data_IF_825591339313
#
_entry.id   IF_825591339313
#
_cell.length_a   1.000
_cell.length_b   1.000
_cell.length_c   1.000
_cell.angle_alpha   90.00
_cell.angle_beta   90.00
_cell.angle_gamma   90.00
#
_symmetry.space_group_name_H-M   'P 1'
#
loop_
_entity.id
_entity.type
_entity.pdbx_description
1 polymer ?
#
# COMPACT_ATOMS: atom_id res chain seq x y z
N UNK A 1 -6.16 9.61 -8.79
CA UNK A 1 -7.11 9.74 -9.86
C UNK A 1 -8.41 10.76 -9.84
N UNK A 2 -8.95 11.42 -10.47
CA UNK A 2 -10.11 12.07 -10.17
C UNK A 2 -11.08 11.40 -10.15
N UNK A 3 -12.57 11.69 -9.47
CA UNK A 3 -13.68 11.10 -9.14
C UNK A 3 -14.26 11.82 -8.11
N UNK A 4 -15.23 11.45 -7.20
CA UNK A 4 -16.61 11.62 -6.49
C UNK A 4 -15.39 12.38 -5.55
N UNK A 5 -15.60 13.43 -5.00
CA UNK A 5 -15.11 13.98 -3.70
C UNK A 5 -13.55 14.45 -4.11
N UNK A 6 -13.11 14.39 -5.24
CA UNK A 6 -11.38 14.62 -5.92
C UNK A 6 -11.41 15.09 -6.70
N UNK A 7 -11.95 16.17 -7.56
CA UNK A 7 -12.81 16.54 -8.62
C UNK A 7 -11.04 17.02 -9.61
N UNK A 8 -10.36 17.50 -8.97
CA UNK A 8 -8.63 18.14 -8.99
C UNK A 8 -7.58 17.73 -7.81
N UNK A 9 -6.55 18.44 -8.06
CA UNK A 9 -5.44 18.36 -6.80
C UNK A 9 -5.10 16.72 -6.73
N UNK A 10 -5.32 16.13 -8.08
CA UNK A 10 -5.00 14.37 -7.92
C UNK A 10 -3.36 14.00 -8.56
N UNK A 11 -3.16 12.96 -8.52
CA UNK A 11 -1.73 12.45 -9.23
C UNK A 11 -2.32 12.47 -10.84
N UNK A 12 -3.09 12.73 -11.20
CA UNK A 12 -3.57 12.75 -12.90
C UNK A 12 -3.53 13.97 -13.19
N UNK A 13 -3.97 15.14 -12.03
CA UNK A 13 -3.53 16.75 -12.39
C UNK A 13 -2.14 16.82 -12.36
N UNK A 14 -1.48 16.38 -11.70
CA UNK A 14 -0.04 16.74 -11.39
C UNK A 14 1.10 16.11 -13.14
N UNK A 15 0.08 15.03 -13.15
CA UNK A 15 0.84 14.49 -14.41
C UNK A 15 0.64 14.78 -15.66
N UNK A 16 -0.63 15.33 -16.04
CA UNK A 16 -1.06 15.92 -16.81
C UNK A 16 -0.23 17.39 -17.06
N UNK A 17 -0.25 17.71 -16.08
CA UNK A 17 0.81 19.23 -16.08
C UNK A 17 2.02 19.13 -16.38
N UNK A 18 3.19 18.00 -15.38
CA UNK A 18 3.99 17.70 -15.89
C UNK A 18 4.82 17.10 -17.54
N UNK A 19 3.36 16.13 -18.08
CA UNK A 19 3.74 15.90 -19.24
C UNK A 19 2.05 15.75 -19.92
N UNK A 20 1.90 16.95 -20.83
CA UNK A 20 0.65 17.19 -21.38
C UNK A 20 0.19 15.99 -22.45
N UNK A 21 1.27 15.45 -23.08
CA UNK A 21 1.26 14.05 -23.99
C UNK A 21 -0.01 12.77 -23.08
N UNK A 22 0.27 12.69 -21.67
CA UNK A 22 -0.35 11.69 -21.36
C UNK A 22 -1.86 12.09 -21.19
N UNK A 23 -2.71 13.01 -22.22
CA UNK A 23 -3.94 13.25 -21.31
C UNK A 23 -4.49 12.19 -23.09
N UNK A 24 -3.12 11.71 -23.60
CA UNK A 24 -3.55 10.77 -25.13
C UNK A 24 -3.80 9.40 -24.69
N UNK A 25 -3.29 9.39 -23.21
CA UNK A 25 -3.37 7.64 -22.67
C UNK A 25 -4.74 7.72 -21.93
N UNK A 26 -5.02 6.47 -21.56
CA UNK A 26 -5.91 5.84 -20.44
C UNK A 26 -5.35 6.49 -19.41
N UNK A 27 -6.17 7.02 -18.69
CA UNK A 27 -6.12 7.32 -16.67
C UNK A 27 -4.59 8.09 -17.25
N UNK A 28 -4.59 8.83 -17.93
CA UNK A 28 -3.04 9.77 -18.28
C UNK A 28 -2.02 8.68 -17.72
N UNK A 29 -1.99 7.38 -18.02
CA UNK A 29 -0.68 6.44 -18.06
C UNK A 29 -0.68 5.33 -16.88
N UNK A 30 -1.66 5.74 -16.09
CA UNK A 30 -1.88 5.14 -14.76
C UNK A 30 -1.95 3.54 -14.95
N UNK A 31 -1.14 2.37 -14.71
CA UNK A 31 -1.47 0.78 -14.91
C UNK A 31 -1.52 0.17 -13.68
N UNK A 32 -1.40 1.02 -12.82
CA UNK A 32 -1.89 0.90 -11.52
C UNK A 32 -2.59 1.63 -10.19
N UNK A 33 -2.34 1.38 -9.50
CA UNK A 33 -3.12 2.21 -7.93
C UNK A 33 -2.30 2.27 -6.78
N UNK A 34 -1.92 3.30 -5.97
CA UNK A 34 -1.40 3.05 -4.52
C UNK A 34 -2.76 3.66 -3.82
N UNK A 35 -3.28 3.36 -2.62
CA UNK A 35 -4.38 4.30 -1.79
C UNK A 35 -3.54 5.70 -1.60
N UNK A 36 -4.80 6.31 -1.28
CA UNK A 36 -4.29 8.00 -0.86
C UNK A 36 -3.56 7.78 0.55
N UNK A 37 -2.50 8.87 0.83
CA UNK A 37 -1.78 9.21 1.65
C UNK A 37 -0.51 6.94 2.28
N UNK A 38 -0.67 6.06 1.48
CA UNK A 38 0.61 5.54 1.27
C UNK A 38 1.52 6.27 0.10
N UNK A 39 2.31 6.19 0.61
CA UNK A 39 4.00 6.77 0.37
C UNK A 39 4.45 5.71 -0.63
N UNK A 40 5.07 6.30 -1.63
CA UNK A 40 6.49 5.11 -1.90
C UNK A 40 6.64 5.08 -3.42
N UNK A 41 6.51 4.36 -4.20
CA UNK A 41 6.67 3.79 -5.73
C UNK A 41 5.26 3.62 -6.31
N UNK A 42 5.22 4.44 -7.44
CA UNK A 42 4.20 4.01 -8.56
C UNK A 42 4.93 4.27 -9.82
N UNK A 43 4.08 3.42 -10.25
CA UNK A 43 4.91 3.45 -12.16
C UNK A 43 3.73 4.05 -13.12
N UNK A 44 4.14 5.06 -14.24
CA UNK A 44 3.36 5.88 -14.75
C UNK A 44 4.07 5.28 -16.31
N UNK A 45 2.98 4.62 -17.49
CA UNK A 45 3.51 4.54 -18.51
C UNK A 45 3.67 5.92 -19.66
N UNK A 46 4.56 6.57 -20.14
CA UNK A 46 4.34 7.65 -21.04
C UNK A 46 4.01 7.56 -22.24
N UNK A 47 3.85 6.48 -23.21
CA UNK A 47 3.43 6.09 -24.35
C UNK A 47 2.30 4.89 -24.35
N UNK A 48 1.91 4.66 -25.14
CA UNK A 48 0.82 3.32 -25.93
C UNK A 48 1.21 2.55 -25.51
N UNK A 49 2.89 2.10 -26.30
CA UNK A 49 3.57 0.65 -26.45
C UNK A 49 3.68 0.49 -24.71
N UNK A 50 4.42 1.52 -23.87
CA UNK A 50 4.20 1.22 -22.46
C UNK A 50 3.72 1.14 -21.61
N UNK A 51 2.22 1.84 -21.81
CA UNK A 51 1.41 1.34 -21.41
C UNK A 51 0.30 -0.40 -21.46
N UNK A 52 0.45 -0.62 -22.76
CA UNK A 52 0.26 -2.03 -22.98
C UNK A 52 0.89 -2.92 -22.01
N UNK A 53 2.63 -2.69 -22.45
CA UNK A 53 3.52 -3.57 -21.96
C UNK A 53 3.36 -3.72 -20.05
N UNK A 54 3.24 -2.90 -19.58
CA UNK A 54 3.14 -2.77 -18.49
C UNK A 54 1.70 -3.26 -17.81
N UNK A 55 0.23 -2.95 -18.90
CA UNK A 55 -0.73 -3.54 -17.70
C UNK A 55 -0.74 -5.22 -18.50
N UNK A 56 0.04 -5.59 -19.55
CA UNK A 56 0.49 -7.02 -19.77
C UNK A 56 1.02 -7.99 -18.60
N UNK A 57 2.18 -6.80 -18.40
CA UNK A 57 3.24 -7.32 -17.04
C UNK A 57 2.39 -7.06 -16.19
N UNK A 58 1.32 -6.44 -15.59
CA UNK A 58 0.49 -6.47 -14.18
C UNK A 58 -0.19 -7.56 -14.03
N UNK A 59 -1.14 -7.78 -15.48
CA UNK A 59 -2.31 -9.04 -15.58
C UNK A 59 -1.15 -10.60 -15.68
N UNK A 60 -0.36 -10.49 -15.73
CA UNK A 60 0.16 -11.42 -16.16
C UNK A 60 1.19 -12.14 -14.53
N UNK A 61 0.60 -11.07 -13.64
CA UNK A 61 1.28 -10.61 -12.30
C UNK A 61 2.78 -10.98 -11.86
N UNK A 62 3.56 -10.61 -13.46
CA UNK A 62 5.40 -10.23 -13.29
C UNK A 62 5.74 -9.07 -12.51
N UNK A 63 4.95 -8.23 -11.95
CA UNK A 63 5.31 -6.88 -11.73
C UNK A 63 5.77 -7.45 -10.33
N UNK A 64 7.09 -7.56 -9.92
CA UNK A 64 7.64 -6.97 -8.49
C UNK A 64 7.02 -6.27 -7.45
N UNK A 65 5.93 -6.06 -6.73
CA UNK A 65 5.81 -4.85 -5.93
C UNK A 65 5.99 -5.44 -4.11
N UNK A 66 6.76 -4.70 -3.90
CA UNK A 66 6.71 -4.80 -1.80
C UNK A 66 6.26 -3.70 -1.15
N UNK A 67 5.47 -3.87 -0.25
CA UNK A 67 5.32 -3.26 0.42
C UNK A 67 5.84 -2.90 1.91
N UNK A 68 6.87 -2.21 2.62
CA UNK A 68 6.59 -2.02 4.18
C UNK A 68 5.62 -1.84 4.68
N UNK A 69 5.02 -2.65 6.07
CA UNK A 69 3.90 -1.96 6.84
C UNK A 69 4.15 -2.11 8.27
N UNK A 70 3.67 -0.94 9.15
CA UNK A 70 3.79 -1.58 10.22
C UNK A 70 2.10 -1.90 11.26
N UNK A 71 2.00 -3.14 11.62
CA UNK A 71 0.84 -3.58 12.00
C UNK A 71 0.30 -3.59 13.54
N UNK A 72 -0.57 -3.46 13.91
CA UNK A 72 -1.10 -4.02 15.18
C UNK A 72 -0.62 -4.92 15.96
N UNK A 73 -0.16 -5.54 16.64
CA UNK A 73 0.24 -6.79 17.44
C UNK A 73 1.43 -7.61 16.91
N UNK A 74 1.19 -8.84 17.80
CA UNK A 74 2.77 -9.92 17.35
C UNK A 74 2.11 -10.67 16.14
N UNK A 75 2.92 -10.67 15.22
CA UNK A 75 3.03 -11.63 13.96
C UNK A 75 3.77 -12.25 14.42
N UNK A 76 3.77 -13.93 14.69
CA UNK A 76 4.43 -14.95 14.63
C UNK A 76 5.72 -15.18 13.49
N UNK A 77 4.70 -15.27 12.39
CA UNK A 77 5.71 -16.14 10.94
C UNK A 77 5.12 -15.16 10.03
N UNK A 78 5.67 -15.09 8.86
CA UNK A 78 5.18 -14.97 7.50
C UNK A 78 4.20 -15.57 7.38
N UNK A 79 3.40 -15.46 6.11
CA UNK A 79 2.33 -16.07 5.40
C UNK A 79 1.55 -15.93 4.35
N UNK A 80 0.81 -16.22 3.63
CA UNK A 80 0.05 -16.09 2.65
C UNK A 80 -1.05 -15.37 3.00
N UNK A 81 -1.83 -14.84 2.42
CA UNK A 81 -3.54 -14.51 2.82
C UNK A 81 -4.21 -14.58 0.93
N UNK A 82 -4.45 -15.56 1.00
CA UNK A 82 -5.54 -15.77 -0.33
C UNK A 82 -6.61 -15.88 -0.16
N UNK A 83 -7.50 -14.18 -0.01
CA UNK A 83 -8.85 -13.80 0.39
C UNK A 83 -9.26 -12.87 -0.83
N UNK A 84 -10.39 -13.18 -1.20
CA UNK A 84 -11.29 -12.21 -2.43
C UNK A 84 -11.97 -11.14 -1.59
N UNK A 85 -11.57 -9.88 -2.19
CA UNK A 85 -11.64 -9.01 -2.11
C UNK A 85 -13.35 -8.25 -2.81
N UNK A 86 -13.96 -7.59 -2.36
CA UNK A 86 -15.12 -6.86 -2.68
C UNK A 86 -15.53 -5.71 -2.43
N UNK A 87 -16.24 -4.64 -2.53
CA UNK A 87 -17.17 -3.33 -1.58
C UNK A 87 -17.61 -3.66 -0.65
N UNK A 88 -17.55 -3.37 0.19
CA UNK A 88 -18.22 -3.31 1.98
C UNK A 88 -20.07 -2.83 1.60
N UNK A 89 -20.65 -3.91 1.77
CA UNK A 89 -21.70 -3.78 1.33
C UNK A 89 -22.38 -2.68 1.97
N UNK A 90 -22.36 -2.13 3.03
CA UNK A 90 -22.91 -1.05 4.13
C UNK A 90 -22.05 0.05 3.90
N UNK A 91 -20.55 -0.11 3.81
CA UNK A 91 -19.90 1.57 4.06
C UNK A 91 -19.14 1.52 2.53
N UNK A 92 -19.35 2.53 1.75
CA UNK A 92 -18.57 2.43 0.37
C UNK A 92 -16.89 2.83 0.46
N UNK A 93 -16.51 3.11 1.38
CA UNK A 93 -15.29 3.42 1.83
C UNK A 93 -14.45 2.60 2.02
N UNK A 94 -15.22 1.28 2.76
CA UNK A 94 -14.38 0.10 2.71
C UNK A 94 -14.48 -0.81 1.89
N UNK A 95 -13.36 -1.85 1.69
CA UNK A 95 -13.79 -3.06 0.86
C UNK A 95 -13.47 -4.28 2.32
N UNK A 96 -14.13 -5.23 1.54
CA UNK A 96 -14.18 -6.27 2.53
C UNK A 96 -13.60 -7.65 2.17
N UNK A 97 -13.53 -8.48 2.98
CA UNK A 97 -13.10 -10.14 2.79
C UNK A 97 -14.61 -10.58 2.63
N UNK A 98 -14.94 -11.07 1.34
CA UNK A 98 -16.57 -11.81 1.11
C UNK A 98 -16.99 -12.50 0.10
N UNK A 99 -17.94 -13.43 -0.08
CA UNK A 99 -17.60 -14.86 -1.32
C UNK A 99 -18.27 -13.54 -2.24
N UNK A 100 -17.59 -14.58 -3.17
CA UNK A 100 -17.74 -13.38 -4.88
C UNK A 100 -17.33 -12.08 -5.21
N UNK A 101 -16.13 -12.04 -4.20
CA UNK A 101 -15.36 -10.65 -4.65
C UNK A 101 -14.36 -11.53 -5.28
N UNK A 102 -13.62 -10.41 -5.55
CA UNK A 102 -12.30 -10.60 -6.83
C UNK A 102 -10.67 -11.34 -5.83
N UNK A 103 -10.38 -12.52 -6.89
CA UNK A 103 -9.45 -12.91 -6.42
C UNK A 103 -8.39 -11.69 -5.71
N UNK A 104 -7.59 -12.09 -4.77
CA UNK A 104 -6.64 -11.43 -4.04
C UNK A 104 -5.45 -12.31 -2.96
N UNK A 105 -4.30 -12.04 -3.76
CA UNK A 105 -3.08 -12.89 -2.60
C UNK A 105 -2.15 -11.71 -2.75
N UNK A 106 -2.04 -11.64 -1.19
CA UNK A 106 -0.91 -10.83 -0.72
C UNK A 106 0.13 -12.05 0.15
N UNK A 107 1.55 -12.04 -0.13
CA UNK A 107 2.41 -12.77 0.18
C UNK A 107 2.96 -11.80 1.42
N UNK A 108 3.31 -12.29 2.69
CA UNK A 108 4.02 -11.38 3.87
C UNK A 108 5.11 -12.32 4.42
N UNK A 109 6.08 -11.18 5.14
CA UNK A 109 7.28 -11.73 5.73
C UNK A 109 7.45 -10.80 6.98
N UNK A 110 7.73 -11.46 8.44
CA UNK A 110 8.16 -10.55 9.28
C UNK A 110 9.14 -10.05 9.46
N UNK A 111 9.10 -8.65 9.41
CA UNK A 111 10.93 -7.85 9.55
C UNK A 111 11.77 -7.74 10.70
N UNK A 112 10.40 -6.92 11.71
CA UNK A 112 11.03 -6.86 13.06
C UNK A 112 9.89 -6.74 13.82
N UNK A 113 9.85 -7.38 15.19
CA UNK A 113 8.96 -7.37 16.07
C UNK A 113 9.63 -6.30 17.15
N UNK A 114 8.30 -5.95 17.54
CA UNK A 114 8.35 -4.65 18.67
C UNK A 114 6.93 -5.06 19.88
N UNK A 115 7.01 -4.68 20.92
CA UNK A 115 6.23 -5.00 21.83
C UNK A 115 4.72 -4.33 21.25
N UNK A 116 4.04 -5.39 21.15
CA UNK A 116 2.42 -4.96 20.91
C UNK A 116 2.31 -4.51 18.76
N UNK A 117 3.68 -4.85 18.38
CA UNK A 117 3.89 -4.23 16.59
C UNK A 117 4.89 -5.02 16.23
N UNK A 118 4.02 -5.45 14.72
CA UNK A 118 5.46 -6.19 13.94
C UNK A 118 5.50 -4.98 12.71
N UNK A 119 6.95 -4.97 12.43
CA UNK A 119 6.62 -4.32 10.76
C UNK A 119 6.74 -5.76 10.08
N UNK A 120 5.90 -5.56 9.20
CA UNK A 120 6.41 -6.61 7.90
C UNK A 120 6.52 -5.88 6.82
N UNK A 121 6.70 -7.09 5.93
CA UNK A 121 6.80 -6.50 4.53
C UNK A 121 6.20 -7.50 3.76
N UNK A 122 5.23 -6.77 2.81
CA UNK A 122 4.29 -7.46 2.07
C UNK A 122 4.43 -7.80 0.59
N UNK A 123 4.37 -8.65 -0.12
CA UNK A 123 4.53 -8.72 -1.71
C UNK A 123 2.95 -9.40 -2.41
N UNK A 124 2.78 -8.24 -3.48
CA UNK A 124 1.47 -8.25 -4.38
C UNK A 124 1.83 -9.17 -5.34
N UNK A 125 0.53 -10.48 -5.34
CA UNK A 125 -0.10 -10.86 -6.41
C UNK A 125 -0.77 -10.06 -7.28
N UNK A 126 -1.62 -9.96 -6.55
CA UNK A 126 -2.84 -8.52 -7.20
C UNK A 126 -3.12 -7.19 -6.75
N UNK A 127 -3.34 -6.47 -7.44
CA UNK A 127 -3.37 -5.02 -6.65
C UNK A 127 -4.97 -4.58 -6.62
N UNK A 128 -5.61 -5.39 -5.63
CA UNK A 128 -7.24 -4.40 -5.42
C UNK A 128 -7.49 -3.26 -4.32
N UNK A 129 -8.61 -2.50 -4.80
CA UNK A 129 -8.27 -1.51 -3.16
C UNK A 129 -8.40 -1.86 -2.05
N UNK A 130 -7.32 -1.18 -1.17
CA UNK A 130 -6.83 -1.51 0.14
C UNK A 130 -6.34 -2.80 0.12
N UNK A 131 -6.14 -3.37 -0.79
CA UNK A 131 -5.65 -4.90 -0.39
C UNK A 131 -5.32 -5.43 1.08
N UNK A 132 -3.69 -4.92 1.03
CA UNK A 132 -3.03 -5.31 2.16
C UNK A 132 -3.66 -4.64 3.91
N UNK A 133 -4.46 -3.28 3.17
CA UNK A 133 -5.06 -2.99 4.89
C UNK A 133 -6.15 -4.22 5.17
N UNK A 134 -7.40 -4.26 3.92
CA UNK A 134 -7.83 -5.30 4.34
C UNK A 134 -7.98 -6.92 4.80
N UNK A 135 -6.25 -6.92 4.20
CA UNK A 135 -6.26 -8.29 4.36
C UNK A 135 -5.70 -8.66 6.01
N UNK A 136 -4.25 -7.62 6.09
CA UNK A 136 -4.12 -7.25 7.25
C UNK A 136 -5.78 -7.10 8.88
N UNK A 137 -6.33 -6.51 8.25
CA UNK A 137 -7.50 -6.10 9.21
C UNK A 137 -8.22 -7.41 10.02
N UNK A 138 -8.10 -7.99 8.11
CA UNK A 138 -9.10 -9.34 8.38
C UNK A 138 -7.89 -10.45 9.12
N UNK A 139 -7.19 -10.72 9.38
CA UNK A 139 -5.94 -11.11 9.88
C UNK A 139 -6.26 -10.59 12.11
N UNK A 140 -6.51 -9.46 12.11
CA UNK A 140 -6.65 -8.78 13.45
C UNK A 140 -5.43 -8.25 14.01
N UNK A 141 -4.88 -7.97 12.66
CA UNK A 141 -3.33 -7.02 13.03
C UNK A 141 -3.62 -5.57 11.50
N UNK A 142 -4.82 -4.98 11.90
CA UNK A 142 -4.88 -4.26 11.23
C UNK A 142 -3.54 -2.92 11.29
N UNK A 143 -3.25 -1.99 9.87
CA UNK A 143 -2.22 -1.29 10.22
C UNK A 143 -2.12 -0.01 10.95
N UNK A 144 -1.32 0.25 11.57
CA UNK A 144 -0.65 1.65 12.69
C UNK A 144 -1.65 2.96 11.82
N UNK A 145 -2.23 3.71 12.02
CA UNK A 145 -2.92 4.78 11.66
C UNK A 145 -4.16 4.75 10.66
N UNK A 146 -4.20 3.42 10.13
CA UNK A 146 -5.57 3.67 9.02
C UNK A 146 -6.62 3.79 9.88
N UNK A 147 -6.85 5.32 9.09
CA UNK A 147 -8.23 5.48 9.67
C UNK A 147 -9.89 5.13 8.92
N UNK A 148 -9.27 4.18 8.03
CA UNK A 148 -10.58 3.13 7.54
C UNK A 148 -10.89 1.65 8.61
N UNK A 149 -9.76 1.46 8.33
CA UNK A 149 -9.71 -0.29 9.13
C UNK A 149 -9.52 -0.13 10.59
N UNK A 150 -8.76 0.67 11.23
CA UNK A 150 -8.36 0.63 12.64
C UNK A 150 -9.33 1.77 13.10
N UNK A 151 -10.79 1.74 14.06
CA UNK A 151 -11.36 2.57 14.38
C UNK A 151 -11.11 3.36 15.46
N UNK A 152 -10.16 2.85 16.38
CA UNK A 152 -9.15 3.33 17.78
C UNK A 152 -7.77 3.26 17.63
N UNK A 153 -7.14 3.63 17.88
CA UNK A 153 -5.55 4.12 18.44
C UNK A 153 -5.56 2.82 19.52
N UNK A 154 -4.68 2.08 19.16
CA UNK A 154 -4.64 1.00 20.27
C UNK A 154 -3.38 1.64 21.16
N UNK A 155 -3.35 1.33 22.26
CA UNK A 155 -1.77 2.06 23.13
C UNK A 155 -1.34 0.49 24.30
N UNK A 156 -0.27 0.18 23.58
CA UNK A 156 0.22 -0.56 24.61
C UNK A 156 0.24 -0.60 26.48
N UNK A 157 -0.38 -1.34 27.16
CA UNK A 157 -0.28 -1.14 28.47
C UNK A 157 1.24 -0.99 28.79
N UNK A 158 1.01 0.31 29.40
CA UNK A 158 2.72 1.24 29.99
C UNK A 158 3.52 2.06 28.75
N UNK A 159 2.58 1.91 27.71
CA UNK A 159 3.22 2.93 26.66
C UNK A 159 3.80 4.18 27.56
N UNK A 160 5.11 4.66 26.44
CA UNK A 160 5.42 5.82 27.17
C UNK A 160 4.69 7.18 26.74
N UNK A 161 4.79 7.85 27.09
CA UNK A 161 4.63 9.14 26.26
C UNK A 161 4.73 9.65 24.94
N UNK A 162 6.04 9.76 24.52
CA UNK A 162 6.27 9.75 23.25
C UNK A 162 6.02 8.57 22.18
N UNK A 163 5.49 7.70 22.42
CA UNK A 163 5.01 6.40 21.85
C UNK A 163 3.45 6.81 21.75
N UNK A 164 2.56 6.73 22.89
CA UNK A 164 1.14 7.77 22.91
C UNK A 164 1.50 8.59 21.62
N UNK A 165 2.15 10.00 21.58
CA UNK A 165 1.61 10.92 21.23
C UNK A 165 2.16 10.53 19.50
N UNK A 166 3.52 9.89 19.10
CA UNK A 166 3.79 9.15 17.81
C UNK A 166 2.45 8.57 17.49
N UNK A 167 1.69 7.14 18.55
CA UNK A 167 0.77 6.92 17.37
C UNK A 167 -0.56 7.43 17.28
N UNK A 168 -0.59 9.06 18.09
CA UNK A 168 -1.94 9.94 18.48
C UNK A 168 -1.76 10.89 17.12
N UNK A 169 -0.26 11.06 16.68
CA UNK A 169 0.01 12.17 15.38
C UNK A 169 -0.08 11.18 14.02
N UNK A 170 0.13 10.08 14.11
CA UNK A 170 0.68 9.09 12.49
C UNK A 170 -1.23 8.99 12.26
N UNK A 171 -1.57 9.88 11.03
CA UNK A 171 -2.96 9.87 10.77
C UNK A 171 -3.29 9.48 9.59
N UNK A 172 -2.14 8.45 9.38
CA UNK A 172 -2.69 7.82 7.90
C UNK A 172 -2.25 6.08 7.95
N UNK A 173 -2.36 5.17 7.25
CA UNK A 173 -1.81 4.01 6.73
C UNK A 173 -0.13 3.79 7.15
N UNK A 174 0.53 2.83 8.17
CA UNK A 174 1.65 2.52 8.33
C UNK A 174 2.02 1.91 7.18
N UNK A 175 2.42 2.58 6.15
CA UNK A 175 2.37 1.81 4.42
C UNK A 175 3.17 2.43 3.29
N UNK A 176 4.10 1.44 2.93
CA UNK A 176 4.70 2.35 2.28
C UNK A 176 4.70 1.37 0.88
N UNK A 177 5.16 1.59 -0.15
CA UNK A 177 5.62 0.83 -1.83
C UNK A 177 6.48 0.94 -2.07
N UNK A 178 7.99 0.08 -0.93
CA UNK A 178 9.50 0.03 -0.94
C UNK A 178 9.96 -0.18 -2.21
N UNK A 179 9.18 -1.48 -3.35
CA UNK A 179 10.04 -1.93 -4.00
C UNK A 179 8.93 -1.99 -5.30
N UNK A 180 9.68 -1.69 -6.51
CA UNK A 180 8.75 -1.88 -8.14
C UNK A 180 9.70 -2.55 -8.69
N UNK A 181 9.40 -3.62 -9.16
CA UNK A 181 10.47 -4.60 -10.56
C UNK A 181 9.70 -4.61 -11.15
N UNK A 182 9.98 -4.64 -12.76
CA UNK A 182 9.55 -4.86 -13.67
C UNK A 182 10.31 -5.07 -15.22
N UNK A 183 10.28 -5.41 -16.22
CA UNK A 183 10.52 -5.55 -17.14
C UNK A 183 10.37 -4.10 -18.37
N UNK A 184 11.53 -3.08 -18.60
CA UNK A 184 11.32 -1.97 -19.32
C UNK A 184 10.44 -2.63 -20.54
N UNK A 185 9.90 -1.59 -21.03
CA UNK A 185 8.59 -1.96 -22.37
C UNK A 185 9.03 -2.37 -23.50
N UNK A 186 10.61 -1.18 -23.84
CA UNK A 186 11.66 -0.93 -24.98
C UNK A 186 12.39 -2.10 -24.81
N UNK A 187 13.05 -1.92 -23.81
CA UNK A 187 14.57 -2.22 -23.73
C UNK A 187 14.46 -3.94 -23.55
N UNK A 188 12.80 -4.88 -23.02
CA UNK A 188 13.20 -5.92 -22.44
C UNK A 188 14.38 -5.68 -20.93
N UNK A 189 15.05 -5.17 -20.55
CA UNK A 189 15.66 -5.21 -19.47
C UNK A 189 14.56 -5.63 -17.76
N UNK A 190 15.20 -6.27 -17.22
CA UNK A 190 14.67 -6.26 -16.02
C UNK A 190 15.21 -4.92 -14.97
N UNK A 191 14.67 -4.62 -14.52
CA UNK A 191 14.43 -3.17 -13.90
C UNK A 191 14.12 -3.22 -12.41
N UNK A 192 14.46 -2.58 -11.15
CA UNK A 192 14.39 -2.33 -9.99
C UNK A 192 14.73 -1.74 -9.03
N UNK A 193 13.09 -0.49 -9.05
CA UNK A 193 13.49 0.74 -7.77
C UNK A 193 13.20 -0.16 -6.59
N UNK A 194 13.65 1.12 -5.78
CA UNK A 194 13.76 1.23 -4.16
C UNK A 194 13.78 2.90 -3.78
N UNK A 195 12.54 2.56 -3.14
CA UNK A 195 11.86 3.92 -2.33
C UNK A 195 12.45 4.20 -0.56
N UNK A 196 13.57 4.88 -0.29
CA UNK A 196 13.48 4.92 1.24
C UNK A 196 12.43 5.56 1.94
N UNK A 197 11.82 4.88 3.25
CA UNK A 197 10.97 5.28 3.96
C UNK A 197 10.90 6.78 4.16
N UNK A 198 10.02 7.23 3.81
CA UNK A 198 9.76 9.01 4.78
C UNK A 198 9.82 9.20 5.96
N UNK A 199 9.82 10.44 6.41
CA UNK A 199 10.40 10.50 7.82
C UNK A 199 9.49 9.73 8.87
N UNK A 200 8.11 10.30 8.54
CA UNK A 200 6.98 9.72 9.39
C UNK A 200 7.59 8.74 9.85
N UNK A 201 7.62 7.22 9.04
CA UNK A 201 7.39 5.84 8.76
C UNK A 201 8.68 5.68 10.04
N UNK A 202 9.68 6.47 9.17
CA UNK A 202 11.18 6.13 10.17
C UNK A 202 11.52 6.55 11.52
N UNK A 203 10.17 7.69 11.86
CA UNK A 203 10.39 8.29 13.37
C UNK A 203 9.19 6.77 13.84
N UNK A 204 8.53 6.72 13.45
CA UNK A 204 7.97 5.29 14.00
C UNK A 204 8.34 4.38 14.63
N UNK A 205 9.24 4.31 13.26
CA UNK A 205 10.13 2.48 13.66
C UNK A 205 10.66 2.91 14.75
N UNK A 206 11.56 4.33 15.19
CA UNK A 206 12.43 4.14 15.92
C UNK A 206 12.11 4.74 16.80
N UNK A 207 10.95 5.20 17.32
CA UNK A 207 10.01 5.37 18.77
C UNK A 207 9.59 3.86 19.08
N UNK A 208 9.50 3.39 17.90
CA UNK A 208 8.73 1.38 18.71
C UNK A 208 10.00 0.46 18.69
N UNK A 209 11.23 0.93 18.53
CA UNK A 209 12.55 0.60 18.92
C UNK A 209 12.82 0.43 20.33
N UNK A 210 12.67 2.00 20.74
CA UNK A 210 12.66 2.06 22.01
C UNK A 210 12.21 1.59 23.34
N UNK A 211 10.82 1.40 22.78
CA UNK A 211 9.85 0.76 24.14
C UNK A 211 9.61 -0.74 23.68
N UNK A 212 10.53 -1.74 23.70
CA UNK A 212 11.26 -2.96 23.83
C UNK A 212 11.57 -3.56 24.30
#
# INVERSE_FOLDING_TARGET
HPGAGNPTGTLVNALLYHAPKLAELSRAGLVHRIDKDTSGLLVVAKNLEAQFSLSKQLAKKTVYRVYDLVAYGNIIAGGTIDEPIKRHPMDRVKMAILPGGRDAVTHYNVKERFRNFTRVQAQLETGRTHQIRVHFNYLGHGLVGDPVYVNRVRFPAGASEKLTDMLRSFKRQALHAAKLGLVHPRTGEEMMFEAPWPDDFTQLLEVLRTEN
#
